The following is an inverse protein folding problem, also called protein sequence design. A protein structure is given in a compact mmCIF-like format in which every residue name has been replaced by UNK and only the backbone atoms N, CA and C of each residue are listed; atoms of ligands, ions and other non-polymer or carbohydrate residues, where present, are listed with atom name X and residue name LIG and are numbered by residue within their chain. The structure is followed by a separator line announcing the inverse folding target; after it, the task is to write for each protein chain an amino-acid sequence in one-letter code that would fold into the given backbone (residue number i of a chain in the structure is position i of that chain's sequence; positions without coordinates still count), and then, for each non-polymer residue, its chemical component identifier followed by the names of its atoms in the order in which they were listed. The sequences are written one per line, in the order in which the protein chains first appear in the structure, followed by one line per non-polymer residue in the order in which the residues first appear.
data_IF_782178394257
#
_entry.id   IF_782178394257
#
_cell.length_a   1.000
_cell.length_b   1.000
_cell.length_c   1.000
_cell.angle_alpha   90.00
_cell.angle_beta   90.00
_cell.angle_gamma   90.00
#
_symmetry.space_group_name_H-M   'P 1'
#
loop_
_entity.id
_entity.type
_entity.pdbx_description
1 polymer ?
#
# COMPACT_ATOMS: atom_id res chain seq x y z
N UNK A 1 -26.63 63.88 -10.01
CA UNK A 1 -26.48 63.85 -11.14
C UNK A 1 -25.61 62.93 -11.92
N UNK A 2 -26.46 62.12 -13.08
CA UNK A 2 -26.53 61.38 -13.86
C UNK A 2 -25.28 61.52 -15.03
N UNK A 3 -24.29 60.97 -15.64
CA UNK A 3 -23.91 60.89 -17.20
C UNK A 3 -23.35 59.52 -17.11
N UNK A 4 -23.66 58.45 -17.78
CA UNK A 4 -23.26 57.86 -18.56
C UNK A 4 -22.55 57.82 -19.88
N UNK A 5 -21.59 57.65 -20.27
CA UNK A 5 -21.22 56.89 -21.93
C UNK A 5 -20.90 55.65 -21.76
N UNK A 6 -21.10 54.34 -22.56
CA UNK A 6 -21.38 53.81 -23.46
C UNK A 6 -19.68 53.89 -24.43
N UNK A 7 -19.57 52.36 -24.75
CA UNK A 7 -18.53 51.36 -25.80
C UNK A 7 -18.36 51.92 -27.14
N UNK A 8 -16.79 51.20 -27.72
CA UNK A 8 -17.33 49.87 -28.24
C UNK A 8 -15.98 49.32 -28.11
N UNK A 9 -15.39 48.00 -27.88
CA UNK A 9 -15.89 46.60 -28.80
C UNK A 9 -14.41 46.81 -30.02
N UNK A 10 -14.15 45.45 -29.77
CA UNK A 10 -12.86 44.60 -30.69
C UNK A 10 -11.46 44.50 -30.26
N UNK A 11 -10.92 43.25 -30.58
CA UNK A 11 -10.92 41.92 -30.81
C UNK A 11 -9.79 41.26 -30.07
N UNK A 12 -10.24 39.69 -29.52
CA UNK A 12 -9.85 38.27 -30.12
C UNK A 12 -8.53 38.46 -30.08
N UNK A 13 -7.57 37.33 -29.42
CA UNK A 13 -7.68 36.38 -29.73
C UNK A 13 -7.39 35.27 -28.41
N UNK A 14 -9.14 34.47 -27.96
CA UNK A 14 -8.40 33.32 -27.65
C UNK A 14 -7.51 32.08 -28.07
N UNK A 15 -6.87 31.92 -28.15
CA UNK A 15 -6.45 30.81 -28.24
C UNK A 15 -7.30 29.50 -27.32
N UNK A 16 -8.82 29.08 -28.39
CA UNK A 16 -8.96 27.90 -28.53
C UNK A 16 -8.48 26.71 -28.79
N UNK A 17 -7.86 25.96 -27.38
CA UNK A 17 -6.84 24.58 -27.90
C UNK A 17 -8.69 23.73 -27.86
N UNK A 18 -8.36 23.15 -29.52
CA UNK A 18 -9.64 22.41 -29.81
C UNK A 18 -8.81 20.87 -29.43
N UNK A 19 -9.94 20.76 -28.29
CA UNK A 19 -9.97 19.51 -27.77
C UNK A 19 -10.50 18.66 -29.04
N UNK A 20 -9.82 17.35 -29.56
CA UNK A 20 -10.44 16.60 -30.32
C UNK A 20 -11.37 15.86 -29.85
N UNK A 21 -12.54 16.40 -30.66
CA UNK A 21 -14.11 15.75 -30.59
C UNK A 21 -13.76 14.41 -30.33
N UNK A 22 -13.67 13.59 -29.55
CA UNK A 22 -14.90 12.37 -29.74
C UNK A 22 -14.65 11.17 -30.92
N UNK A 23 -13.75 10.43 -30.57
CA UNK A 23 -14.12 8.68 -31.07
C UNK A 23 -14.90 8.59 -30.70
N UNK A 24 -16.18 8.94 -31.21
CA UNK A 24 -17.31 7.85 -31.18
C UNK A 24 -17.46 6.07 -31.75
N UNK A 25 -16.96 5.75 -31.20
CA UNK A 25 -16.99 4.43 -31.61
C UNK A 25 -18.39 3.87 -31.40
N UNK A 26 -19.10 3.84 -32.38
CA UNK A 26 -19.93 2.51 -32.95
C UNK A 26 -20.88 2.17 -31.51
N UNK A 27 -21.53 2.80 -31.31
CA UNK A 27 -22.77 2.14 -30.22
C UNK A 27 -23.64 1.11 -31.12
N UNK A 28 -22.83 -0.07 -32.10
CA UNK A 28 -23.40 -1.42 -32.70
C UNK A 28 -22.72 -2.59 -31.66
N UNK A 29 -22.10 -2.25 -30.42
CA UNK A 29 -21.43 -3.37 -29.88
C UNK A 29 -21.76 -3.06 -28.44
N UNK A 30 -22.67 -2.20 -28.28
CA UNK A 30 -23.29 -2.08 -26.98
C UNK A 30 -23.60 -3.08 -25.86
N UNK A 31 -24.51 -3.63 -26.67
CA UNK A 31 -25.01 -4.99 -26.27
C UNK A 31 -24.28 -5.96 -25.75
N UNK A 32 -22.45 -6.49 -26.28
CA UNK A 32 -21.98 -7.31 -26.52
C UNK A 32 -20.74 -6.89 -25.26
N UNK A 33 -20.13 -5.87 -25.10
CA UNK A 33 -19.24 -4.66 -24.42
C UNK A 33 -20.07 -4.75 -22.84
N UNK A 34 -21.51 -4.48 -22.87
CA UNK A 34 -22.51 -4.59 -21.45
C UNK A 34 -22.45 -6.01 -20.93
N UNK A 35 -22.37 -7.02 -21.90
CA UNK A 35 -22.73 -8.65 -21.96
C UNK A 35 -21.49 -8.91 -21.18
N UNK A 36 -20.34 -8.91 -21.87
CA UNK A 36 -19.34 -9.00 -21.25
C UNK A 36 -18.84 -7.93 -19.90
N UNK A 37 -18.81 -7.39 -19.82
CA UNK A 37 -18.79 -6.03 -18.34
C UNK A 37 -19.39 -6.80 -17.34
N UNK A 38 -21.20 -7.45 -17.94
CA UNK A 38 -21.84 -8.24 -16.97
C UNK A 38 -21.38 -9.74 -16.33
N UNK A 39 -20.47 -9.88 -17.39
CA UNK A 39 -20.10 -11.68 -17.48
C UNK A 39 -18.65 -11.14 -16.28
N UNK A 40 -17.84 -9.86 -16.61
CA UNK A 40 -16.93 -9.88 -16.07
C UNK A 40 -16.98 -9.36 -14.46
N UNK A 41 -18.17 -8.27 -14.68
CA UNK A 41 -18.51 -7.84 -13.28
C UNK A 41 -19.49 -9.03 -12.43
N UNK A 42 -20.33 -10.19 -12.86
CA UNK A 42 -20.08 -11.30 -12.45
C UNK A 42 -19.48 -12.32 -11.75
N UNK A 43 -18.50 -12.11 -12.72
CA UNK A 43 -17.30 -13.31 -12.48
C UNK A 43 -16.25 -12.99 -11.05
N UNK A 44 -16.36 -11.16 -11.00
CA UNK A 44 -15.81 -10.57 -9.83
C UNK A 44 -16.67 -10.95 -8.92
N UNK A 45 -17.47 -10.54 -9.21
CA UNK A 45 -18.57 -10.34 -7.85
C UNK A 45 -18.58 -11.94 -7.53
N UNK A 46 -18.74 -13.34 -8.47
CA UNK A 46 -18.62 -14.33 -7.83
C UNK A 46 -17.86 -15.01 -7.20
N UNK A 47 -16.54 -14.47 -7.62
CA UNK A 47 -14.94 -14.30 -6.59
C UNK A 47 -15.05 -13.80 -5.25
N UNK A 48 -15.46 -12.55 -5.65
CA UNK A 48 -16.15 -11.96 -4.33
C UNK A 48 -16.60 -12.29 -3.29
N UNK A 49 -17.85 -12.48 -3.78
CA UNK A 49 -18.62 -13.55 -2.88
C UNK A 49 -18.22 -14.69 -2.09
N UNK A 50 -17.62 -15.39 -3.25
CA UNK A 50 -17.02 -16.99 -2.80
C UNK A 50 -15.77 -16.60 -2.02
N UNK A 51 -14.88 -15.19 -1.99
CA UNK A 51 -14.03 -15.01 -1.06
C UNK A 51 -14.67 -14.87 -0.09
N UNK A 52 -15.69 -13.90 0.02
CA UNK A 52 -16.30 -12.83 1.23
C UNK A 52 -16.97 -13.92 1.86
N UNK A 53 -17.20 -14.96 1.71
CA UNK A 53 -17.89 -16.17 2.18
C UNK A 53 -17.19 -17.33 2.72
N UNK A 54 -16.29 -17.38 2.16
CA UNK A 54 -15.05 -18.16 2.86
C UNK A 54 -14.03 -18.19 3.69
N UNK A 55 -14.18 -16.33 3.15
CA UNK A 55 -13.41 -15.41 4.79
C UNK A 55 -14.52 -15.43 5.85
N UNK A 56 -15.95 -15.08 5.78
CA UNK A 56 -16.98 -15.68 6.49
C UNK A 56 -16.67 -16.73 7.23
N UNK A 57 -17.12 -17.99 6.61
CA UNK A 57 -17.32 -19.55 7.32
C UNK A 57 -16.10 -19.77 7.81
N UNK A 58 -14.59 -18.96 7.90
CA UNK A 58 -13.37 -18.95 8.94
C UNK A 58 -13.87 -18.53 10.02
N UNK A 59 -13.65 -16.70 9.25
CA UNK A 59 -13.19 -16.28 10.52
C UNK A 59 -14.69 -15.25 11.01
N UNK A 60 -15.92 -15.93 10.81
CA UNK A 60 -17.26 -15.82 11.75
C UNK A 60 -17.09 -16.33 12.76
N UNK A 61 -16.91 -17.73 13.13
CA UNK A 61 -17.03 -18.21 14.01
C UNK A 61 -16.06 -18.21 15.00
N UNK A 62 -14.79 -17.38 14.87
CA UNK A 62 -14.06 -17.00 15.42
C UNK A 62 -14.06 -15.80 15.90
N UNK A 63 -14.77 -14.80 15.27
CA UNK A 63 -15.16 -13.60 15.33
C UNK A 63 -16.30 -12.91 16.18
N UNK A 64 -17.66 -14.08 16.10
CA UNK A 64 -18.21 -14.13 16.73
C UNK A 64 -18.25 -14.58 17.86
N UNK A 65 -17.43 -15.46 18.69
CA UNK A 65 -16.71 -15.95 20.16
C UNK A 65 -16.19 -15.27 20.11
N UNK A 66 -15.05 -14.59 20.06
CA UNK A 66 -14.24 -13.06 20.56
C UNK A 66 -15.45 -12.34 20.85
N UNK A 67 -16.14 -11.93 20.03
CA UNK A 67 -17.43 -11.34 20.04
C UNK A 67 -18.16 -11.16 21.14
N UNK A 68 -18.70 -12.54 21.32
CA UNK A 68 -19.20 -12.78 22.58
C UNK A 68 -18.92 -12.38 23.92
N UNK A 69 -17.39 -13.00 23.99
CA UNK A 69 -16.33 -13.11 24.70
C UNK A 69 -16.38 -11.94 25.21
N UNK A 70 -15.92 -10.57 24.34
CA UNK A 70 -16.03 -9.71 25.04
C UNK A 70 -17.25 -8.74 25.33
N UNK A 71 -18.28 -9.20 25.40
CA UNK A 71 -19.63 -8.66 25.76
C UNK A 71 -19.25 -7.18 25.17
N UNK A 72 -19.98 -6.24 25.94
CA UNK A 72 -19.83 -4.85 26.36
C UNK A 72 -18.64 -4.11 26.19
N UNK A 73 -17.16 -4.51 26.32
CA UNK A 73 -16.22 -4.21 25.65
C UNK A 73 -15.76 -4.20 23.80
N UNK A 74 -16.85 -4.99 23.49
CA UNK A 74 -16.48 -4.89 21.69
C UNK A 74 -16.30 -3.54 21.66
N UNK A 75 -17.34 -2.43 21.63
CA UNK A 75 -17.25 -1.71 20.84
C UNK A 75 -16.08 -0.95 21.48
N UNK A 76 -15.63 -0.57 22.33
CA UNK A 76 -14.48 0.15 22.72
C UNK A 76 -13.52 -0.46 22.35
N UNK A 77 -13.04 -1.96 22.32
CA UNK A 77 -12.03 -2.38 21.64
C UNK A 77 -11.55 -2.52 20.32
N UNK A 78 -12.50 -2.76 19.14
CA UNK A 78 -12.57 -2.28 18.07
C UNK A 78 -12.78 -0.73 17.59
N UNK A 79 -12.92 0.28 18.15
CA UNK A 79 -13.08 1.54 17.70
C UNK A 79 -11.39 1.76 18.14
N UNK A 80 -11.00 1.58 19.36
CA UNK A 80 -9.29 1.72 19.70
C UNK A 80 -8.08 0.73 18.40
N UNK A 81 -8.83 -0.54 18.07
CA UNK A 81 -8.13 -1.06 16.62
C UNK A 81 -8.03 -0.50 15.61
N UNK A 82 -9.24 0.20 15.12
CA UNK A 82 -9.81 0.97 13.76
C UNK A 82 -8.74 2.59 14.08
N UNK A 83 -8.51 2.97 15.21
CA UNK A 83 -7.96 3.58 15.94
C UNK A 83 -6.03 3.63 15.20
N UNK A 84 -6.05 2.96 15.85
CA UNK A 84 -4.53 2.05 16.34
C UNK A 84 -3.91 1.61 14.71
N UNK A 85 -4.88 0.96 13.55
CA UNK A 85 -4.81 0.92 12.35
C UNK A 85 -4.26 1.96 11.65
N UNK A 86 -5.41 3.30 11.62
CA UNK A 86 -4.99 4.10 11.05
C UNK A 86 -3.76 5.42 11.14
N UNK A 87 -3.59 4.70 12.58
CA UNK A 87 -1.93 5.38 13.28
C UNK A 87 -1.34 4.74 12.69
N UNK A 88 -1.26 3.44 12.34
CA UNK A 88 -0.06 2.38 11.77
C UNK A 88 0.18 3.06 10.51
N UNK A 89 -0.75 2.85 9.89
CA UNK A 89 -0.82 3.36 8.29
C UNK A 89 0.20 4.76 7.97
N UNK A 90 -0.15 5.77 9.06
CA UNK A 90 0.64 7.17 8.88
C UNK A 90 1.84 6.82 9.27
N UNK A 91 2.06 5.92 10.29
CA UNK A 91 3.72 5.92 10.48
C UNK A 91 4.15 4.81 8.48
N UNK A 92 3.40 4.22 8.85
CA UNK A 92 4.33 3.46 7.71
C UNK A 92 4.56 4.11 6.35
N UNK A 93 3.91 5.10 5.75
CA UNK A 93 4.18 6.05 4.79
C UNK A 93 5.05 7.11 5.40
N UNK A 94 5.03 7.64 6.53
CA UNK A 94 6.14 8.52 6.78
C UNK A 94 7.15 8.11 7.41
N UNK A 95 7.34 6.89 7.53
CA UNK A 95 8.80 6.34 8.10
C UNK A 95 8.84 5.12 6.45
N UNK A 96 8.17 5.58 5.54
CA UNK A 96 9.14 4.56 4.11
C UNK A 96 9.23 3.55 4.27
N UNK A 97 7.96 2.54 5.26
CA UNK A 97 8.30 1.37 5.34
C UNK A 97 8.18 0.55 4.01
N UNK A 98 7.25 1.11 3.22
CA UNK A 98 7.37 0.47 2.11
C UNK A 98 8.16 -0.30 1.56
N UNK A 99 7.99 -0.82 0.48
CA UNK A 99 9.56 -1.11 -0.54
C UNK A 99 9.95 0.05 -1.36
N UNK A 100 11.10 0.56 -1.56
CA UNK A 100 11.97 1.69 -2.62
C UNK A 100 11.02 1.07 -3.68
N UNK A 101 10.72 2.03 -4.32
CA UNK A 101 9.91 2.23 -5.32
C UNK A 101 10.79 1.81 -7.11
N UNK A 102 12.06 2.52 -6.81
CA UNK A 102 12.96 1.96 -8.07
C UNK A 102 14.27 1.36 -7.76
N UNK A 103 14.15 0.65 -8.83
CA UNK A 103 15.50 -0.07 -8.76
C UNK A 103 16.95 0.05 -8.70
N UNK A 104 17.03 1.19 -9.04
CA UNK A 104 18.35 2.51 -8.80
C UNK A 104 18.39 2.31 -7.77
N UNK A 105 17.61 2.82 -6.39
CA UNK A 105 17.56 3.35 -4.80
C UNK A 105 18.12 1.90 -4.48
N UNK A 106 17.84 0.20 -4.73
CA UNK A 106 18.20 -0.64 -4.17
C UNK A 106 19.46 -0.59 -5.00
N UNK A 107 20.31 -0.68 -5.86
CA UNK A 107 21.25 -0.80 -6.69
C UNK A 107 22.45 0.24 -6.12
N UNK A 108 21.94 1.59 -6.12
CA UNK A 108 22.57 2.08 -5.31
C UNK A 108 23.03 1.72 -3.56
N UNK A 109 22.16 1.35 -2.90
CA UNK A 109 22.15 0.88 -1.67
C UNK A 109 23.08 -0.33 -1.28
N UNK A 110 22.91 -1.21 -2.61
CA UNK A 110 23.92 -2.22 -2.63
C UNK A 110 25.47 -1.87 -2.45
N UNK A 111 25.20 -1.11 -3.93
CA UNK A 111 26.89 -0.28 -4.28
C UNK A 111 27.49 0.13 -3.00
N UNK A 112 27.11 0.91 -2.38
CA UNK A 112 27.48 1.62 -1.05
C UNK A 112 27.62 1.00 -0.12
N UNK A 113 26.85 -0.06 0.15
CA UNK A 113 26.92 -0.92 1.09
C UNK A 113 28.51 -1.85 1.18
N UNK A 114 28.36 -2.50 0.09
CA UNK A 114 29.71 -3.32 -0.50
C UNK A 114 31.06 -2.51 -0.82
N UNK A 115 30.86 -1.33 -0.92
CA UNK A 115 32.14 -0.73 -1.12
C UNK A 115 32.43 0.09 0.54
N UNK A 116 31.52 0.09 1.45
CA UNK A 116 32.08 0.39 2.41
C UNK A 116 32.81 -1.33 3.57
N UNK A 117 31.62 -1.90 2.56
CA UNK A 117 32.76 -3.28 3.73
C UNK A 117 33.38 -4.03 3.12
N UNK A 118 33.97 -3.53 2.38
CA UNK A 118 35.29 -3.76 1.33
C UNK A 118 36.07 -2.77 2.23
N UNK A 119 36.44 -1.60 2.76
CA UNK A 119 37.16 -0.48 2.87
C UNK A 119 37.57 -1.21 4.53
N UNK A 120 38.60 -1.22 5.23
CA UNK A 120 39.38 -1.38 6.11
C UNK A 120 39.39 0.00 6.90
N UNK A 121 38.98 1.34 6.49
CA UNK A 121 39.45 2.37 7.21
C UNK A 121 37.86 2.65 7.39
N UNK A 122 36.80 2.60 6.71
CA UNK A 122 35.71 2.36 7.08
C UNK A 122 35.40 1.33 8.51
N UNK A 123 35.64 0.24 9.00
CA UNK A 123 35.24 -0.71 9.79
C UNK A 123 36.52 0.21 11.01
N UNK A 124 37.37 0.77 10.28
CA UNK A 124 38.18 1.07 12.15
C UNK A 124 37.66 2.45 12.46
N UNK A 125 36.99 3.12 11.74
CA UNK A 125 35.70 4.08 11.80
C UNK A 125 35.18 3.99 12.71
N UNK A 126 34.23 2.93 12.65
CA UNK A 126 33.47 2.52 13.42
C UNK A 126 33.83 1.88 14.78
N UNK A 127 35.06 1.43 14.88
CA UNK A 127 35.47 1.09 15.98
C UNK A 127 35.63 1.93 16.99
N UNK A 128 36.51 2.81 16.50
CA UNK A 128 37.02 4.18 17.20
C UNK A 128 35.31 4.91 17.97
N UNK A 129 34.72 5.48 17.22
CA UNK A 129 33.67 6.65 16.94
C UNK A 129 32.32 5.57 17.98
N UNK A 130 32.59 4.14 17.95
CA UNK A 130 31.43 3.70 19.01
C UNK A 130 30.85 2.83 17.98
N UNK A 131 30.72 3.44 16.67
CA UNK A 131 29.29 3.17 16.02
C UNK A 131 29.20 1.71 16.04
N UNK A 132 29.85 0.32 16.01
CA UNK A 132 29.97 -0.75 16.59
C UNK A 132 28.34 -1.38 16.89
N UNK A 133 28.07 -0.94 18.06
CA UNK A 133 26.95 -1.00 19.00
C UNK A 133 25.33 -0.91 17.77
N UNK A 134 25.21 0.54 16.91
CA UNK A 134 24.23 0.65 16.30
C UNK A 134 24.30 -0.13 14.72
N UNK A 135 25.26 -0.78 14.23
CA UNK A 135 25.66 -1.86 13.39
C UNK A 135 25.02 -3.04 13.78
N UNK A 136 25.19 -3.32 15.38
CA UNK A 136 25.22 -5.05 15.95
C UNK A 136 23.61 -4.89 16.15
N UNK A 137 23.29 -3.32 16.45
CA UNK A 137 21.40 -3.55 16.85
C UNK A 137 20.14 -3.66 15.43
N UNK A 138 21.55 -2.76 14.02
CA UNK A 138 20.88 -3.39 12.85
C UNK A 138 21.11 -4.42 12.25
N UNK A 139 22.14 -5.48 12.37
CA UNK A 139 22.19 -6.90 12.74
C UNK A 139 21.34 -7.94 12.96
N UNK A 140 20.84 -7.39 14.57
CA UNK A 140 20.06 -8.29 14.79
C UNK A 140 18.09 -7.84 14.43
N UNK A 141 18.39 -6.54 14.07
CA UNK A 141 17.12 -6.16 13.12
C UNK A 141 16.69 -7.01 12.56
N UNK A 142 17.99 -6.94 11.46
CA UNK A 142 17.75 -7.85 10.42
C UNK A 142 17.51 -9.18 10.09
N UNK A 143 18.38 -9.67 11.02
CA UNK A 143 17.97 -10.79 11.58
C UNK A 143 16.75 -11.65 12.39
N UNK A 144 15.86 -10.34 12.98
CA UNK A 144 14.30 -10.64 13.06
C UNK A 144 13.63 -10.80 11.77
N UNK A 145 13.85 -9.38 11.38
CA UNK A 145 13.01 -9.49 9.58
C UNK A 145 12.76 -11.32 9.03
N UNK A 146 14.17 -11.13 8.69
CA UNK A 146 14.50 -12.50 8.01
C UNK A 146 13.75 -13.88 8.33
N UNK A 147 13.75 -14.01 9.77
CA UNK A 147 12.76 -14.91 10.62
C UNK A 147 11.48 -14.80 10.22
N UNK A 148 10.76 -13.56 10.55
CA UNK A 148 9.31 -13.03 10.36
C UNK A 148 9.44 -13.66 8.53
N UNK A 149 10.04 -13.17 7.38
CA UNK A 149 9.88 -13.64 6.45
C UNK A 149 10.14 -15.78 5.91
N UNK A 150 10.57 -16.28 7.04
CA UNK A 150 10.13 -17.66 6.98
C UNK A 150 9.09 -17.89 7.65
N UNK A 151 9.02 -17.49 8.82
CA UNK A 151 7.06 -17.66 9.13
C UNK A 151 6.72 -17.11 8.29
N UNK A 152 6.58 -16.14 7.50
CA UNK A 152 5.75 -16.25 6.19
C UNK A 152 6.02 -17.07 5.00
N UNK A 153 7.02 -17.69 4.68
CA UNK A 153 7.51 -18.49 3.80
C UNK A 153 6.57 -19.79 3.88
N UNK A 154 6.89 -20.33 5.21
CA UNK A 154 6.30 -21.36 5.83
C UNK A 154 5.41 -21.54 6.16
N UNK A 155 4.33 -20.14 6.22
CA UNK A 155 3.27 -20.28 6.54
C UNK A 155 2.43 -20.81 8.50
N UNK A 156 3.46 -21.12 8.96
CA UNK A 156 3.73 -21.56 10.42
C UNK A 156 4.80 -20.77 11.39
N UNK A 157 3.85 -20.07 12.50
CA UNK A 157 4.10 -19.41 14.22
C UNK A 157 5.54 -20.37 14.19
N UNK A 158 5.69 -21.72 14.59
CA UNK A 158 6.41 -22.31 15.10
C UNK A 158 6.87 -23.55 14.32
N UNK A 159 7.78 -23.89 14.16
CA UNK A 159 8.18 -25.28 13.42
C UNK A 159 7.57 -25.36 12.10
N UNK A 160 7.85 -26.44 11.17
CA UNK A 160 7.06 -27.16 10.36
C UNK A 160 6.08 -27.52 10.65
N UNK A 161 4.95 -27.54 9.75
CA UNK A 161 4.10 -28.60 9.87
C UNK A 161 4.29 -29.73 9.44
N UNK A 162 4.31 -31.34 10.00
CA UNK A 162 4.77 -32.38 9.57
C UNK A 162 3.54 -33.19 9.75
N UNK A 163 2.48 -32.48 9.67
CA UNK A 163 0.80 -33.43 9.90
C UNK A 163 0.24 -33.76 8.76
#
# INVERSE_FOLDING_TARGET
MRTAFSTPVFRQIATRRRFPSSSRFASTSAENAQKKAQDVLGSVQKNAEKFWESTKAYLGPLGERAGSALGSYREPVIYNAQVARELLKQIYIAERLQPPASLSTVTDAYSTLWSRAKSPAYWRGILSNGEWTKVGIYAIEAYGIFKVGEILGRRSLVGYDLH
#
